data_IF_823061993555
#
_entry.id   IF_823061993555
#
_cell.length_a   1.000
_cell.length_b   1.000
_cell.length_c   1.000
_cell.angle_alpha   90.00
_cell.angle_beta   90.00
_cell.angle_gamma   90.00
#
_symmetry.space_group_name_H-M   'P 1'
#
loop_
_entity.id
_entity.type
_entity.pdbx_description
1 polymer ?
#
# COMPACT_ATOMS: atom_id res chain seq x y z
N UNK A 1 11.72 8.44 30.37
CA UNK A 1 10.47 9.45 29.74
C UNK A 1 11.08 10.67 29.06
N UNK A 2 10.89 11.90 29.51
CA UNK A 2 11.69 12.92 28.55
C UNK A 2 12.63 12.67 27.27
N UNK A 3 13.32 12.13 27.73
CA UNK A 3 14.17 11.91 26.52
C UNK A 3 13.61 11.17 25.51
N UNK A 4 13.00 10.27 25.46
CA UNK A 4 11.80 9.76 24.23
C UNK A 4 10.98 10.75 23.57
N UNK A 5 10.25 10.97 24.62
CA UNK A 5 8.87 12.41 24.03
C UNK A 5 10.47 13.23 23.49
N UNK A 6 11.81 13.89 23.25
CA UNK A 6 12.42 14.59 22.85
C UNK A 6 12.94 13.95 21.71
N UNK A 7 13.26 12.77 21.44
CA UNK A 7 14.00 11.74 20.34
C UNK A 7 12.41 11.86 19.42
N UNK A 8 11.21 11.43 20.42
CA UNK A 8 9.80 11.53 19.27
C UNK A 8 9.57 12.90 18.33
N UNK A 9 9.51 14.03 19.35
CA UNK A 9 9.19 15.44 18.99
C UNK A 9 10.21 15.91 17.77
N UNK A 10 11.75 14.99 17.67
CA UNK A 10 12.38 15.90 16.75
C UNK A 10 12.42 14.88 15.78
N UNK A 11 12.23 13.41 15.61
CA UNK A 11 11.78 12.58 14.38
C UNK A 11 10.75 12.90 14.01
N UNK A 12 10.00 13.34 14.44
CA UNK A 12 8.70 14.10 13.67
C UNK A 12 8.93 15.31 13.02
N UNK A 13 9.14 16.30 13.28
CA UNK A 13 9.86 18.03 12.48
C UNK A 13 10.75 17.09 11.69
N UNK A 14 11.87 16.31 11.82
CA UNK A 14 12.34 15.32 10.45
C UNK A 14 11.70 14.84 9.26
N UNK A 15 10.73 13.99 9.60
CA UNK A 15 9.82 13.78 8.58
C UNK A 15 9.38 14.74 8.00
N UNK A 16 8.95 15.91 8.54
CA UNK A 16 8.29 17.12 7.91
C UNK A 16 9.27 18.07 7.64
N UNK A 17 10.77 18.16 7.68
CA UNK A 17 11.51 18.71 6.83
C UNK A 17 11.81 18.16 5.53
N UNK A 18 11.38 17.17 4.71
CA UNK A 18 11.18 16.52 3.88
C UNK A 18 10.00 16.07 3.52
N UNK A 19 8.95 17.15 3.27
CA UNK A 19 7.82 16.96 3.35
C UNK A 19 7.23 16.51 1.63
N UNK A 20 8.09 16.49 0.13
CA UNK A 20 7.90 15.40 -0.34
C UNK A 20 8.28 14.56 -0.41
N UNK A 21 9.74 13.78 0.32
CA UNK A 21 9.61 12.19 0.47
C UNK A 21 8.84 11.90 1.47
N UNK A 22 8.07 12.50 2.60
CA UNK A 22 6.92 11.72 3.14
C UNK A 22 5.22 11.95 1.87
N UNK A 23 5.01 12.81 1.20
CA UNK A 23 4.16 13.08 0.47
C UNK A 23 4.59 12.09 -0.51
N UNK A 24 5.56 11.58 -1.66
CA UNK A 24 5.76 10.32 -2.15
C UNK A 24 5.71 8.76 -1.72
N UNK A 25 6.12 9.19 -0.73
CA UNK A 25 6.13 7.20 0.08
C UNK A 25 4.92 7.20 0.52
N UNK A 26 3.88 8.18 0.49
CA UNK A 26 2.35 7.68 0.61
C UNK A 26 2.10 7.38 -0.45
N UNK A 27 2.13 8.30 -1.47
CA UNK A 27 1.93 7.98 -2.73
C UNK A 27 2.46 6.67 -3.71
N UNK A 28 3.61 6.25 -3.22
CA UNK A 28 4.04 5.02 -3.76
C UNK A 28 3.42 4.18 -3.10
N UNK A 29 2.77 4.06 -1.65
CA UNK A 29 1.81 2.82 -0.65
C UNK A 29 0.58 2.75 -1.85
N UNK A 30 0.23 4.02 -1.86
CA UNK A 30 -1.64 4.32 -2.52
C UNK A 30 -1.39 3.37 -4.14
N UNK A 31 -0.07 4.03 -4.81
CA UNK A 31 -0.54 3.21 -6.18
C UNK A 31 0.32 1.93 -5.92
N UNK A 32 1.00 1.04 -5.37
CA UNK A 32 0.67 -0.24 -5.42
C UNK A 32 -0.19 -0.69 -4.93
N UNK A 33 -1.05 -0.96 -4.10
CA UNK A 33 -2.71 -0.99 -4.25
C UNK A 33 -2.78 -0.84 -4.69
N UNK A 34 -3.57 0.10 -5.58
CA UNK A 34 -3.97 0.73 -7.11
C UNK A 34 -3.52 -0.22 -8.26
N UNK A 35 -2.30 -0.59 -8.20
CA UNK A 35 -1.40 -1.03 -9.33
C UNK A 35 -1.95 -2.43 -9.34
N UNK A 36 -1.75 -3.23 -7.81
CA UNK A 36 -2.06 -4.62 -7.50
C UNK A 36 -3.47 -4.80 -7.62
N UNK A 37 -4.38 -4.41 -7.33
CA UNK A 37 -5.96 -4.56 -7.95
C UNK A 37 -6.17 -4.70 -9.25
N UNK A 38 -5.67 -2.91 -10.08
CA UNK A 38 -6.10 -3.11 -11.34
C UNK A 38 -5.44 -4.51 -12.46
N UNK A 39 -3.97 -4.67 -11.90
CA UNK A 39 -3.38 -5.94 -12.27
C UNK A 39 -4.55 -7.37 -12.03
N UNK A 40 -4.79 -7.78 -11.02
CA UNK A 40 -5.58 -8.55 -10.82
C UNK A 40 -6.49 -8.43 -11.56
N UNK A 41 -7.69 -6.99 -11.61
CA UNK A 41 -8.71 -7.06 -11.97
C UNK A 41 -8.73 -7.42 -13.55
N UNK A 42 -7.75 -7.09 -14.58
CA UNK A 42 -7.37 -7.20 -15.63
C UNK A 42 -7.13 -8.53 -15.60
N UNK A 43 -6.41 -9.22 -15.30
CA UNK A 43 -6.10 -11.13 -15.49
C UNK A 43 -8.12 -11.34 -15.15
N UNK A 44 -8.54 -11.25 -14.26
CA UNK A 44 -9.57 -11.73 -14.35
C UNK A 44 -10.91 -11.06 -14.85
N UNK A 45 -10.65 -10.46 -16.24
CA UNK A 45 -11.73 -9.65 -16.67
C UNK A 45 -12.58 -10.47 -17.75
N UNK A 46 -12.27 -11.51 -17.76
CA UNK A 46 -13.44 -12.58 -18.28
C UNK A 46 -13.94 -13.14 -16.80
N UNK A 47 -14.99 -13.18 -16.14
CA UNK A 47 -15.95 -14.02 -14.72
C UNK A 47 -15.43 -15.48 -15.03
N UNK A 48 -15.11 -15.96 -16.01
CA UNK A 48 -14.99 -17.52 -16.11
C UNK A 48 -13.21 -18.02 -15.76
N UNK A 49 -12.89 -16.85 -15.78
CA UNK A 49 -11.46 -16.92 -15.65
C UNK A 49 -10.79 -17.59 -14.10
N UNK A 50 -10.32 -18.42 -14.28
CA UNK A 50 -9.98 -19.17 -13.03
C UNK A 50 -8.16 -19.50 -13.46
N UNK A 51 -7.44 -18.56 -12.17
CA UNK A 51 -5.80 -18.74 -12.22
C UNK A 51 -5.38 -19.63 -10.73
N UNK A 52 -5.15 -20.90 -11.36
CA UNK A 52 -4.90 -22.24 -10.34
C UNK A 52 -6.17 -22.18 -9.47
N UNK A 53 -6.87 -22.15 -10.22
CA UNK A 53 -8.42 -22.49 -9.03
C UNK A 53 -9.05 -21.36 -8.49
N UNK A 54 -8.44 -20.21 -8.37
CA UNK A 54 -8.42 -18.77 -7.35
C UNK A 54 -9.63 -18.19 -8.38
N UNK A 55 -10.49 -17.89 -8.16
CA UNK A 55 -11.41 -16.52 -8.49
C UNK A 55 -10.56 -15.59 -8.00
N UNK A 56 -11.33 -14.11 -9.00
CA UNK A 56 -10.65 -13.32 -8.43
C UNK A 56 -11.37 -12.62 -7.17
N UNK A 57 -12.57 -12.93 -6.72
CA UNK A 57 -12.52 -12.36 -5.45
C UNK A 57 -11.35 -13.57 -4.11
N UNK A 58 -11.02 -14.54 -4.55
CA UNK A 58 -10.54 -15.31 -3.16
C UNK A 58 -8.89 -14.87 -3.76
N UNK A 59 -8.59 -14.31 -4.63
CA UNK A 59 -6.80 -13.45 -5.14
C UNK A 59 -7.02 -12.56 -4.24
N UNK A 60 -8.07 -11.56 -4.79
CA UNK A 60 -7.78 -10.05 -3.82
C UNK A 60 -7.86 -10.20 -2.29
N UNK A 61 -9.31 -10.84 -2.09
CA UNK A 61 -9.11 -11.36 -0.05
C UNK A 61 -7.30 -11.95 -0.20
N UNK A 62 -6.82 -12.82 -0.56
CA UNK A 62 -5.62 -13.11 -0.30
C UNK A 62 -4.51 -12.17 -0.24
N UNK A 63 -4.20 -11.00 -0.94
CA UNK A 63 -3.33 -10.37 -1.27
C UNK A 63 -3.53 -8.78 -0.64
N UNK A 64 -5.09 -9.17 0.24
CA UNK A 64 -5.67 -7.49 0.70
C UNK A 64 -5.42 -7.94 2.24
N UNK A 65 -6.07 -9.15 2.76
CA UNK A 65 -6.01 -9.67 3.96
C UNK A 65 -4.94 -9.81 4.39
#
# INVERSE_FOLDING_TARGET
>A
MKKYLQIFKLSFQQEFAYRLNFVMWRVRNILQIILLFFLWSSVFKDPQTEVFGYNQEKILTYVFG
#
